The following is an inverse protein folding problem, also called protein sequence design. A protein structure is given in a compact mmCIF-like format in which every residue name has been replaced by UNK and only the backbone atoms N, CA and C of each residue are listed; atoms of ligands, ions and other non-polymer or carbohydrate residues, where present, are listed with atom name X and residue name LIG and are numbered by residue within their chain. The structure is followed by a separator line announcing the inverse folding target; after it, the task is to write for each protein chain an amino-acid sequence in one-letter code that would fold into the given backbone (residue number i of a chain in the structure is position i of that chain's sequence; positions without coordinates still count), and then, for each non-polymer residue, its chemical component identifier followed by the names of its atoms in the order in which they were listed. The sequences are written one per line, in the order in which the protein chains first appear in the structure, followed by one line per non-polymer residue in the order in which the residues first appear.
data_IF_514519813862
#
_entry.id   IF_514519813862
#
_cell.length_a   1.000
_cell.length_b   1.000
_cell.length_c   1.000
_cell.angle_alpha   90.00
_cell.angle_beta   90.00
_cell.angle_gamma   90.00
#
_symmetry.space_group_name_H-M   'P 1'
#
loop_
_entity.id
_entity.type
_entity.pdbx_description
1 polymer ?
#
# COMPACT_ATOMS: atom_id res chain seq x y z
N UNK A 1 15.37 24.83 -44.85
CA UNK A 1 14.95 25.12 -44.76
C UNK A 1 14.75 24.44 -44.12
N UNK A 2 14.86 24.53 -44.01
CA UNK A 2 14.62 24.35 -43.21
C UNK A 2 14.25 24.78 -42.51
N UNK A 3 13.88 24.89 -42.37
CA UNK A 3 13.79 24.56 -41.35
C UNK A 3 13.21 24.13 -40.81
N UNK A 4 13.71 24.44 -40.82
CA UNK A 4 13.15 24.52 -39.75
C UNK A 4 13.17 24.25 -39.31
N UNK A 5 13.27 24.68 -39.37
CA UNK A 5 13.47 24.38 -38.49
C UNK A 5 13.00 24.30 -37.87
N UNK A 6 13.07 24.16 -37.95
CA UNK A 6 12.90 24.73 -36.67
C UNK A 6 12.26 24.02 -35.93
N UNK A 7 12.03 24.64 -36.28
CA UNK A 7 11.96 24.34 -35.35
C UNK A 7 12.01 24.21 -34.56
N UNK A 8 11.78 24.62 -34.70
CA UNK A 8 11.55 23.89 -33.68
C UNK A 8 11.40 23.57 -33.50
N UNK A 9 12.55 24.07 -33.16
CA UNK A 9 11.85 24.36 -31.88
C UNK A 9 11.31 24.02 -31.40
N UNK A 10 11.35 24.24 -31.31
CA UNK A 10 10.93 23.92 -30.62
C UNK A 10 11.05 24.21 -29.43
N UNK A 11 10.80 24.31 -30.45
CA UNK A 11 10.87 24.08 -29.47
C UNK A 11 10.98 23.52 -28.34
N UNK A 12 10.64 24.24 -28.08
CA UNK A 12 10.02 23.71 -27.29
C UNK A 12 10.18 23.68 -26.81
N UNK A 13 10.67 24.25 -26.70
CA UNK A 13 10.09 24.07 -25.50
C UNK A 13 10.18 24.03 -24.68
N UNK A 14 9.97 24.12 -24.67
CA UNK A 14 9.66 23.87 -23.74
C UNK A 14 9.43 24.05 -23.07
N UNK A 15 9.43 23.99 -23.11
CA UNK A 15 8.96 23.44 -22.64
C UNK A 15 9.51 23.63 -21.56
N UNK A 16 9.29 23.74 -21.51
CA UNK A 16 8.78 23.51 -20.96
C UNK A 16 8.58 23.60 -19.97
N UNK A 17 8.70 23.76 -20.11
CA UNK A 17 8.20 24.10 -19.07
C UNK A 17 8.25 23.59 -18.29
N UNK A 18 8.20 24.25 -17.97
CA UNK A 18 7.73 23.87 -17.66
C UNK A 18 7.94 23.57 -16.49
N UNK A 19 7.49 23.49 -17.11
CA UNK A 19 6.98 23.75 -15.83
C UNK A 19 7.48 23.15 -15.41
N UNK A 20 7.34 23.84 -15.22
CA UNK A 20 6.59 23.92 -14.20
C UNK A 20 7.04 23.61 -13.33
N UNK A 21 6.44 24.17 -13.11
CA UNK A 21 6.55 23.77 -12.84
C UNK A 21 6.27 24.12 -11.55
N UNK A 22 5.88 23.75 -11.58
CA UNK A 22 5.62 23.18 -11.10
C UNK A 22 5.70 23.75 -9.81
N UNK A 23 5.39 23.68 -10.00
CA UNK A 23 5.47 23.47 -8.83
C UNK A 23 5.26 23.39 -8.23
N UNK A 24 5.01 23.36 -7.80
CA UNK A 24 4.70 22.90 -7.09
C UNK A 24 4.74 23.60 -6.51
N UNK A 25 4.89 23.68 -6.38
CA UNK A 25 4.71 23.73 -5.15
C UNK A 25 4.30 23.13 -4.78
N UNK A 26 4.04 23.54 -4.22
CA UNK A 26 3.52 22.90 -3.64
C UNK A 26 2.91 21.73 -3.08
N UNK A 27 3.38 21.77 -2.73
CA UNK A 27 3.12 21.06 -2.33
C UNK A 27 3.28 20.40 -1.79
N UNK A 28 3.14 20.50 -1.31
CA UNK A 28 3.41 19.79 -1.04
C UNK A 28 3.93 19.00 -0.67
N UNK A 29 3.56 18.73 -0.54
CA UNK A 29 3.93 17.90 -0.16
C UNK A 29 4.44 16.94 -0.67
N UNK A 30 3.88 16.95 -0.42
CA UNK A 30 4.73 16.32 -0.82
C UNK A 30 4.58 15.75 -1.53
N UNK A 31 5.40 15.42 -1.33
CA UNK A 31 5.66 15.22 -1.77
C UNK A 31 5.95 14.19 -2.94
N UNK A 32 5.64 14.62 -3.29
CA UNK A 32 5.72 14.65 -4.79
C UNK A 32 5.65 13.57 -5.36
N UNK A 33 6.35 12.43 -4.47
CA UNK A 33 5.54 10.92 -5.65
C UNK A 33 4.50 10.54 -5.77
N UNK A 34 4.01 9.96 -6.61
CA UNK A 34 2.53 9.25 -6.28
C UNK A 34 3.31 8.22 -5.30
N UNK A 35 1.72 7.49 -4.77
CA UNK A 35 1.82 6.87 -3.60
C UNK A 35 1.79 5.70 -4.75
N UNK A 36 2.84 4.62 -4.46
CA UNK A 36 2.50 3.03 -5.11
C UNK A 36 1.25 2.50 -5.01
N UNK A 37 0.38 2.27 -6.10
CA UNK A 37 -0.58 1.49 -5.54
C UNK A 37 -0.47 0.39 -5.56
N UNK A 38 -0.90 -0.47 -4.41
CA UNK A 38 -1.18 -1.85 -4.01
C UNK A 38 -2.29 -2.36 -4.32
N UNK A 39 -2.48 -3.77 -4.65
CA UNK A 39 -3.15 -4.22 -5.09
C UNK A 39 -3.59 -5.93 -4.38
N UNK A 40 -4.88 -6.55 -3.76
CA UNK A 40 -4.23 -6.79 -3.46
C UNK A 40 -6.27 -7.88 -3.01
N UNK A 41 -6.13 -9.35 -2.54
CA UNK A 41 -7.29 -9.93 -2.46
C UNK A 41 -7.46 -10.00 -1.01
N UNK A 42 -8.71 -9.84 -0.82
CA UNK A 42 -8.53 -9.85 1.46
C UNK A 42 -9.80 -10.82 1.23
N UNK A 43 -9.45 -11.94 2.17
CA UNK A 43 -9.81 -12.86 2.33
C UNK A 43 -10.62 -13.04 3.93
N UNK A 44 -11.54 -13.09 4.23
CA UNK A 44 -12.09 -12.45 5.74
C UNK A 44 -12.41 -13.58 6.73
N UNK A 45 -13.25 -13.98 7.73
CA UNK A 45 -13.08 -14.60 8.71
C UNK A 45 -14.44 -15.63 8.32
N UNK A 46 -14.91 -15.44 7.23
CA UNK A 46 -15.84 -16.10 6.64
C UNK A 46 -16.05 -16.80 5.37
N UNK A 47 -14.54 -16.18 5.23
CA UNK A 47 -14.03 -16.60 3.40
C UNK A 47 -14.86 -16.05 2.70
N UNK A 48 -15.44 -14.91 2.74
CA UNK A 48 -15.72 -14.02 1.65
C UNK A 48 -14.38 -13.35 1.08
N UNK A 49 -14.67 -13.34 -0.39
CA UNK A 49 -13.54 -13.05 -1.05
C UNK A 49 -13.45 -11.45 -1.64
N UNK A 50 -12.61 -10.04 -1.75
CA UNK A 50 -12.64 -8.90 -2.01
C UNK A 50 -11.26 -8.67 -3.16
N UNK A 51 -11.16 -8.59 -4.09
CA UNK A 51 -10.30 -7.73 -4.68
C UNK A 51 -10.23 -6.46 -4.63
N UNK A 52 -9.26 -5.76 -4.77
CA UNK A 52 -8.96 -4.14 -4.15
C UNK A 52 -7.76 -3.38 -4.37
N UNK A 53 -7.88 -2.13 -4.97
CA UNK A 53 -6.64 -1.72 -5.86
C UNK A 53 -6.62 -0.54 -4.54
N UNK A 54 -4.91 0.08 -4.78
CA UNK A 54 -4.93 1.37 -3.81
C UNK A 54 -4.95 0.86 -2.27
N UNK A 55 -4.54 -0.45 -1.58
CA UNK A 55 -4.29 -0.89 -0.35
C UNK A 55 -3.70 -0.17 0.51
N UNK A 56 -4.26 -0.26 1.71
CA UNK A 56 -3.51 0.57 2.66
C UNK A 56 -3.62 0.15 4.31
N UNK A 57 -2.91 0.26 5.00
CA UNK A 57 -3.02 -0.06 6.18
C UNK A 57 -3.18 0.87 7.15
N UNK A 58 -3.89 1.19 7.65
CA UNK A 58 -3.85 1.98 8.57
C UNK A 58 -3.39 3.98 7.64
N UNK A 59 -4.18 3.59 6.30
CA UNK A 59 -3.52 4.80 5.55
C UNK A 59 -2.28 4.92 5.08
N UNK A 60 -1.33 3.88 5.72
CA UNK A 60 -0.06 3.63 5.09
C UNK A 60 0.11 2.21 4.11
N UNK A 61 1.30 2.45 3.34
CA UNK A 61 1.51 1.29 2.33
C UNK A 61 2.92 0.49 3.04
N UNK A 62 2.38 -0.03 4.89
CA UNK A 62 3.53 -0.76 4.78
C UNK A 62 2.42 -1.54 6.50
N UNK A 63 2.98 -2.51 6.40
CA UNK A 63 1.99 -3.60 8.06
C UNK A 63 2.73 -3.10 8.81
N UNK A 64 2.69 -2.92 9.92
CA UNK A 64 2.88 -2.68 11.09
C UNK A 64 2.91 -3.56 12.30
N UNK A 65 3.85 -4.10 13.13
CA UNK A 65 3.28 -4.80 14.23
C UNK A 65 4.26 -4.81 15.71
N UNK A 66 4.13 -6.06 16.55
CA UNK A 66 5.10 -6.18 17.37
C UNK A 66 6.11 -7.33 17.17
N UNK A 67 7.23 -7.16 17.54
CA UNK A 67 8.14 -8.57 17.34
C UNK A 67 8.82 -8.71 18.42
N UNK A 68 8.70 -9.24 19.95
CA UNK A 68 9.84 -9.33 20.94
C UNK A 68 9.01 -8.06 22.04
N UNK A 69 10.10 -7.36 22.14
CA UNK A 69 9.42 -6.21 22.69
C UNK A 69 9.78 -4.78 21.27
N UNK A 70 9.68 -5.25 20.52
CA UNK A 70 10.29 -4.52 19.29
C UNK A 70 8.98 -4.04 18.53
N UNK A 71 9.09 -3.17 17.59
CA UNK A 71 7.99 -2.86 16.08
C UNK A 71 8.99 -3.17 14.93
N UNK A 72 8.62 -3.94 14.30
CA UNK A 72 8.56 -4.19 12.94
C UNK A 72 7.97 -3.60 12.07
N UNK A 73 8.20 -2.63 10.96
CA UNK A 73 7.25 -2.21 9.98
C UNK A 73 7.22 -2.67 8.36
N UNK A 74 6.50 -3.07 7.63
CA UNK A 74 7.26 -4.25 6.70
C UNK A 74 6.58 -3.76 5.26
N UNK A 75 7.07 -3.04 3.89
CA UNK A 75 6.64 -2.42 3.39
C UNK A 75 6.27 -3.34 2.43
N UNK A 76 4.68 -2.98 1.95
CA UNK A 76 4.13 -3.64 1.02
C UNK A 76 5.03 -4.41 -0.04
N UNK A 77 5.59 -3.78 -0.34
CA UNK A 77 6.53 -4.34 -1.33
C UNK A 77 7.09 -5.34 -1.38
N UNK A 78 7.27 -5.58 -0.36
CA UNK A 78 8.29 -6.97 0.43
C UNK A 78 7.20 -8.24 0.62
N UNK A 79 5.80 -7.77 0.89
CA UNK A 79 5.08 -8.36 1.24
C UNK A 79 3.97 -9.59 0.08
N UNK A 80 4.61 -10.95 0.16
CA UNK A 80 3.07 -11.59 -0.61
C UNK A 80 2.55 -11.82 -0.37
N UNK A 81 2.32 -12.47 1.01
CA UNK A 81 1.06 -12.85 1.63
C UNK A 81 0.37 -12.69 3.23
N UNK A 82 -0.26 -12.14 3.50
CA UNK A 82 -0.66 -12.09 4.75
C UNK A 82 -1.46 -13.31 5.78
N UNK A 83 -1.20 -13.67 6.62
CA UNK A 83 -2.56 -15.03 7.41
C UNK A 83 -2.44 -14.40 8.54
N UNK A 84 -3.62 -13.82 9.02
CA UNK A 84 -4.07 -13.76 10.02
C UNK A 84 -4.91 -14.85 11.25
N UNK A 85 -4.67 -14.76 12.46
CA UNK A 85 -5.01 -15.70 13.23
C UNK A 85 -5.59 -15.10 14.54
N UNK A 86 -6.53 -15.61 14.85
CA UNK A 86 -6.93 -14.92 16.34
C UNK A 86 -6.48 -15.44 17.21
N UNK A 87 -5.77 -14.15 18.49
CA UNK A 87 -4.85 -14.06 19.32
C UNK A 87 -5.24 -14.20 20.86
N UNK A 88 -5.96 -15.59 20.53
CA UNK A 88 -6.29 -16.50 21.61
C UNK A 88 -7.22 -15.72 22.70
N UNK A 89 -6.75 -15.21 23.90
CA UNK A 89 -7.50 -14.60 24.77
C UNK A 89 -7.37 -13.09 24.73
N UNK A 90 -6.55 -12.61 24.26
CA UNK A 90 -5.98 -11.33 23.86
C UNK A 90 -6.70 -11.07 22.49
N UNK A 91 -7.62 -10.04 22.90
CA UNK A 91 -8.36 -9.16 22.15
C UNK A 91 -7.75 -8.08 20.97
N UNK A 92 -7.06 -7.52 21.29
CA UNK A 92 -6.52 -6.08 21.47
C UNK A 92 -5.50 -6.71 20.36
N UNK A 93 -5.06 -8.03 20.09
CA UNK A 93 -4.38 -8.77 19.03
C UNK A 93 -4.49 -9.46 18.32
N UNK A 94 -3.92 -9.27 17.51
CA UNK A 94 -3.85 -10.88 16.27
C UNK A 94 -2.57 -11.14 16.04
N UNK A 95 -2.27 -12.33 16.32
CA UNK A 95 -0.98 -12.72 15.60
C UNK A 95 -0.63 -13.25 13.46
N UNK A 96 -0.02 -12.55 13.11
CA UNK A 96 0.00 -12.02 11.82
C UNK A 96 1.52 -13.10 11.26
N UNK A 97 0.95 -14.05 10.68
CA UNK A 97 2.41 -14.26 9.90
C UNK A 97 2.53 -13.38 8.36
N UNK A 98 3.94 -13.24 8.09
CA UNK A 98 3.83 -12.52 7.03
C UNK A 98 5.18 -13.20 5.77
N UNK A 99 4.71 -13.58 4.87
CA UNK A 99 5.11 -14.35 3.99
C UNK A 99 5.79 -13.29 3.07
N UNK A 100 7.11 -13.18 3.38
CA UNK A 100 8.04 -11.78 2.18
C UNK A 100 8.09 -12.48 1.03
N UNK A 101 8.31 -11.67 -0.16
CA UNK A 101 9.00 -12.04 -1.02
C UNK A 101 10.46 -12.14 -1.25
N UNK A 102 11.19 -11.23 -0.45
CA UNK A 102 12.55 -11.72 -0.45
C UNK A 102 12.51 -11.60 1.42
N UNK A 103 12.67 -12.80 2.27
CA UNK A 103 13.75 -13.28 3.18
C UNK A 103 12.42 -14.23 3.92
N UNK A 104 13.13 -14.67 4.96
CA UNK A 104 12.14 -15.44 5.96
C UNK A 104 10.99 -15.11 6.59
N UNK A 105 9.54 -15.78 6.44
CA UNK A 105 8.38 -15.38 6.90
C UNK A 105 8.95 -14.84 8.17
N UNK A 106 7.88 -13.56 8.93
CA UNK A 106 8.28 -12.95 10.14
C UNK A 106 6.36 -13.66 10.61
N UNK A 107 6.49 -13.59 12.09
CA UNK A 107 5.24 -13.28 12.98
C UNK A 107 5.43 -12.20 14.03
N UNK A 108 4.18 -11.16 13.76
CA UNK A 108 4.14 -10.60 14.40
C UNK A 108 2.82 -10.18 15.14
N UNK A 109 2.76 -9.44 16.46
CA UNK A 109 1.73 -8.88 16.37
C UNK A 109 0.76 -8.06 16.42
N UNK A 110 -0.25 -7.76 15.76
CA UNK A 110 -0.49 -6.54 14.96
C UNK A 110 -2.11 -5.93 15.88
N UNK A 111 -2.30 -5.28 16.08
CA UNK A 111 -3.81 -4.39 16.70
C UNK A 111 -4.53 -4.80 15.79
N UNK A 112 -5.62 -5.67 16.51
CA UNK A 112 -6.85 -6.49 16.06
C UNK A 112 -7.54 -5.29 15.09
N UNK A 113 -7.47 -3.73 15.85
CA UNK A 113 -8.59 -2.07 15.08
C UNK A 113 -7.62 -2.17 13.73
N UNK A 114 -6.94 -2.54 13.71
CA UNK A 114 -5.80 -2.15 12.37
C UNK A 114 -7.14 -2.09 11.77
N UNK A 115 -7.02 -0.79 10.55
CA UNK A 115 -7.88 -0.97 9.07
C UNK A 115 -7.19 -1.34 8.14
N UNK A 116 -7.42 -2.08 7.31
CA UNK A 116 -6.89 -2.07 6.02
C UNK A 116 -8.29 -1.42 5.21
N UNK A 117 -7.69 -0.39 4.15
CA UNK A 117 -8.42 0.49 3.00
C UNK A 117 -8.27 0.03 1.92
N UNK A 118 -9.17 -0.36 0.92
CA UNK A 118 -8.80 -0.15 -0.39
C UNK A 118 -10.24 0.39 -1.45
N UNK A 119 -9.70 0.08 -2.93
CA UNK A 119 -10.97 0.71 -3.86
C UNK A 119 -11.30 -0.88 -4.27
N UNK A 120 -12.84 -0.62 -4.82
CA UNK A 120 -13.33 -1.73 -5.72
C UNK A 120 -13.98 -1.29 -6.87
N UNK A 121 -14.68 -1.83 -7.33
CA UNK A 121 -15.43 -1.35 -8.58
C UNK A 121 -16.89 -1.02 -8.33
N UNK A 122 -16.99 -1.44 -6.99
CA UNK A 122 -18.26 -1.36 -6.38
C UNK A 122 -17.92 -0.04 -5.25
N UNK A 123 -17.00 0.36 -5.19
CA UNK A 123 -16.91 1.63 -3.59
C UNK A 123 -15.95 1.43 -2.97
N UNK A 124 -15.60 1.86 -1.84
CA UNK A 124 -14.42 1.47 -1.05
C UNK A 124 -14.76 0.91 -0.19
N UNK A 125 -13.70 0.07 0.19
CA UNK A 125 -13.89 -1.58 0.93
C UNK A 125 -12.82 -0.89 1.97
N UNK A 126 -13.41 -1.49 3.55
CA UNK A 126 -12.63 -1.29 4.49
C UNK A 126 -12.94 -2.55 5.33
N UNK A 127 -11.78 -3.09 6.22
CA UNK A 127 -11.70 -4.33 7.06
C UNK A 127 -10.94 -4.33 8.44
N UNK A 128 -11.13 -4.20 9.41
CA UNK A 128 -10.36 -4.85 10.94
C UNK A 128 -9.57 -5.85 10.64
N UNK A 129 -8.10 -5.73 11.11
CA UNK A 129 -7.39 -7.12 11.22
C UNK A 129 -8.22 -8.17 11.90
N UNK A 130 -8.71 -7.74 12.88
CA UNK A 130 -9.93 -9.20 13.49
C UNK A 130 -10.85 -9.48 12.86
N UNK A 131 -11.03 -9.32 11.72
CA UNK A 131 -12.27 -10.06 10.81
C UNK A 131 -11.73 -10.47 9.44
N UNK A 132 -10.18 -10.34 9.16
CA UNK A 132 -9.61 -11.12 8.23
C UNK A 132 -8.77 -12.55 8.69
N UNK A 133 -9.25 -13.27 7.63
CA UNK A 133 -8.17 -14.36 7.33
C UNK A 133 -6.83 -14.06 6.81
N UNK A 134 -6.70 -13.75 5.77
CA UNK A 134 -5.32 -13.41 4.80
C UNK A 134 -5.52 -12.60 3.64
N UNK A 135 -4.60 -11.86 3.14
CA UNK A 135 -4.50 -11.25 2.37
C UNK A 135 -3.25 -11.28 1.54
N UNK A 136 -3.55 -11.47 -0.07
CA UNK A 136 -2.28 -12.02 -0.87
C UNK A 136 -2.40 -10.97 -1.77
N UNK A 137 -1.03 -9.84 -1.80
CA UNK A 137 -0.64 -9.03 -2.72
C UNK A 137 -0.50 -9.49 -3.74
N UNK A 138 -1.07 -8.60 -4.60
CA UNK A 138 -0.58 -9.11 -6.19
C UNK A 138 0.70 -8.73 -6.39
N UNK A 139 1.52 -8.87 -7.27
CA UNK A 139 2.63 -8.52 -8.13
C UNK A 139 2.68 -7.00 -9.10
#
# INVERSE_FOLDING_TARGET
MRDTGLHLLLTLPVLALGIMGMGGLGGGRETGLPAREFRATFIDADGTRVEATRVTAGGDTNLEGEIGRGRLRVPFDNIGRVRLEAAGEDHDRVKVQVDLREGEPVTLLMRSSTTFYGQTPSGAYQIRARDLKSIDFAR
#
